data_IF_546857449305
#
_entry.id   IF_546857449305
#
_cell.length_a   1.000
_cell.length_b   1.000
_cell.length_c   1.000
_cell.angle_alpha   90.00
_cell.angle_beta   90.00
_cell.angle_gamma   90.00
#
_symmetry.space_group_name_H-M   'P 1'
#
loop_
_entity.id
_entity.type
_entity.pdbx_description
1 polymer ?
#
# COMPACT_ATOMS: atom_id res chain seq x y z
N UNK A 1 45.02 -11.63 -0.78
CA UNK A 1 44.30 -10.64 -1.49
C UNK A 1 43.07 -10.49 -1.70
N UNK A 2 41.78 -10.36 -0.69
CA UNK A 2 40.54 -10.88 -1.03
C UNK A 2 39.95 -9.19 -1.70
N UNK A 3 39.70 -9.03 -3.32
CA UNK A 3 38.64 -8.39 -3.65
C UNK A 3 37.68 -8.58 -3.19
N UNK A 4 36.82 -7.85 -2.25
CA UNK A 4 35.84 -7.14 -1.62
C UNK A 4 35.06 -6.48 -3.27
N UNK A 5 34.13 -6.73 -3.86
CA UNK A 5 33.73 -5.82 -4.30
C UNK A 5 32.42 -5.56 -3.99
N UNK A 6 32.51 -3.89 -3.65
CA UNK A 6 31.94 -3.22 -2.97
C UNK A 6 30.74 -2.92 -4.39
N UNK A 7 29.38 -3.19 -3.10
CA UNK A 7 28.32 -2.66 -4.04
C UNK A 7 27.65 -1.71 -3.58
N UNK A 8 27.66 -0.25 -4.49
CA UNK A 8 27.08 0.32 -4.08
C UNK A 8 25.86 0.85 -3.67
N UNK A 9 25.65 1.26 -2.28
CA UNK A 9 24.45 1.67 -2.10
C UNK A 9 23.64 2.85 -2.69
N UNK A 10 22.60 2.29 -2.93
CA UNK A 10 21.22 2.88 -4.21
C UNK A 10 20.45 3.65 -3.22
N UNK A 11 21.38 4.88 -2.32
CA UNK A 11 20.22 5.16 -1.49
C UNK A 11 19.83 6.15 -2.11
N UNK A 12 18.87 6.38 -3.39
CA UNK A 12 18.10 7.19 -3.92
C UNK A 12 16.73 6.64 -4.18
N UNK A 13 16.27 6.84 -2.97
CA UNK A 13 14.76 6.95 -2.02
C UNK A 13 14.27 8.75 -1.76
N UNK A 14 15.39 9.55 -1.91
CA UNK A 14 15.21 10.79 -1.64
C UNK A 14 14.49 11.99 -2.61
N UNK A 15 13.89 11.40 -3.91
CA UNK A 15 13.01 11.73 -5.08
C UNK A 15 11.75 11.66 -5.24
N UNK A 16 10.57 11.13 -4.74
CA UNK A 16 9.29 11.11 -4.77
C UNK A 16 8.27 11.37 -3.61
N UNK A 17 8.85 12.95 -2.98
CA UNK A 17 7.99 12.87 -1.73
C UNK A 17 6.99 14.36 -2.28
N UNK A 18 6.39 14.40 -3.51
CA UNK A 18 4.99 15.41 -3.61
C UNK A 18 3.98 14.98 -4.47
N UNK A 19 3.65 13.30 -3.72
CA UNK A 19 2.20 13.27 -3.98
C UNK A 19 1.86 12.99 -2.92
N UNK A 20 0.53 13.43 -2.47
CA UNK A 20 0.00 13.02 -1.13
C UNK A 20 0.40 11.62 -1.16
N UNK A 21 1.05 11.47 0.26
CA UNK A 21 1.06 10.31 0.78
C UNK A 21 -0.61 9.70 1.04
N UNK A 22 -0.64 8.56 0.00
CA UNK A 22 -2.21 8.03 0.46
C UNK A 22 -2.38 7.22 1.76
N UNK A 23 -3.09 7.82 2.49
CA UNK A 23 -3.48 6.98 3.59
C UNK A 23 -3.29 5.67 3.27
N UNK A 24 -2.75 5.17 3.40
CA UNK A 24 -2.57 3.49 3.48
C UNK A 24 -3.55 2.32 4.27
N UNK A 25 -3.53 3.01 5.46
CA UNK A 25 -4.43 2.71 6.77
C UNK A 25 -5.90 3.06 6.47
N UNK A 26 -6.09 4.29 6.00
CA UNK A 26 -7.46 4.48 5.36
C UNK A 26 -8.20 3.71 3.98
N UNK A 27 -7.21 3.41 3.61
CA UNK A 27 -7.26 2.53 1.87
C UNK A 27 -7.67 0.84 2.48
N UNK A 28 -7.22 0.56 3.73
CA UNK A 28 -7.01 -0.98 3.93
C UNK A 28 -8.66 -0.54 4.99
N UNK A 29 -8.87 0.20 5.60
CA UNK A 29 -10.02 0.09 6.26
C UNK A 29 -11.57 0.31 5.18
N UNK A 30 -11.25 1.17 4.06
CA UNK A 30 -12.22 0.86 3.08
C UNK A 30 -12.22 -0.48 2.12
N UNK A 31 -11.15 -0.99 2.50
CA UNK A 31 -11.10 -2.51 1.69
C UNK A 31 -11.81 -3.52 2.59
N UNK A 32 -12.29 -3.49 4.02
CA UNK A 32 -12.20 -4.42 5.53
C UNK A 32 -13.98 -3.82 4.79
N UNK A 33 -14.11 -2.31 4.72
CA UNK A 33 -16.07 -2.45 4.59
C UNK A 33 -16.36 -2.69 3.07
N UNK A 34 -15.63 -2.34 2.03
CA UNK A 34 -16.39 -3.25 1.06
C UNK A 34 -16.74 -4.91 1.09
N UNK A 35 -16.22 -5.47 2.10
CA UNK A 35 -16.36 -6.67 2.09
C UNK A 35 -14.80 -8.05 1.89
N UNK A 36 -13.74 -6.58 1.53
CA UNK A 36 -12.29 -7.71 1.55
C UNK A 36 -11.86 -8.22 2.53
N UNK A 37 -11.49 -9.50 2.33
CA UNK A 37 -10.71 -10.23 3.56
C UNK A 37 -9.26 -9.20 3.28
N UNK A 38 -8.44 -8.84 5.08
CA UNK A 38 -7.64 -8.28 4.63
C UNK A 38 -6.86 -8.89 5.87
N UNK A 39 -5.59 -9.52 5.69
CA UNK A 39 -4.82 -10.24 6.59
C UNK A 39 -2.88 -9.45 6.61
N UNK A 40 -2.96 -9.49 7.59
CA UNK A 40 -0.97 -8.97 7.86
C UNK A 40 -0.30 -10.03 7.83
N UNK A 41 0.16 -9.77 6.60
CA UNK A 41 1.58 -11.19 5.96
C UNK A 41 2.61 -11.03 7.10
N UNK A 42 2.99 -9.73 7.45
CA UNK A 42 4.09 -9.33 8.24
C UNK A 42 4.73 -7.89 8.63
N UNK A 43 5.47 -7.80 9.55
CA UNK A 43 6.12 -6.10 9.33
C UNK A 43 7.38 -6.41 9.51
N UNK A 44 8.06 -5.66 8.87
CA UNK A 44 9.90 -6.01 8.61
C UNK A 44 10.12 -4.06 9.22
N UNK A 45 10.90 -4.05 9.68
CA UNK A 45 11.03 -2.95 10.80
C UNK A 45 10.14 -1.91 10.72
N UNK A 46 9.63 -0.80 9.67
CA UNK A 46 8.71 -0.35 10.10
C UNK A 46 7.42 -0.62 8.90
N UNK A 47 7.77 -1.14 7.80
CA UNK A 47 6.95 -1.49 6.98
C UNK A 47 6.13 -2.61 7.46
N UNK A 48 4.75 -2.29 7.13
CA UNK A 48 3.76 -3.53 7.16
C UNK A 48 2.98 -3.97 5.54
N UNK A 49 3.29 -5.73 5.64
CA UNK A 49 2.79 -5.79 4.99
C UNK A 49 0.90 -6.57 4.82
N UNK A 50 0.25 -6.59 3.80
CA UNK A 50 -0.85 -6.81 4.04
C UNK A 50 -1.66 -7.41 2.95
N UNK A 51 -1.87 -8.45 3.08
CA UNK A 51 -2.73 -9.43 1.58
C UNK A 51 -4.46 -8.87 1.90
N UNK A 52 -4.43 -8.68 0.74
CA UNK A 52 -6.13 -7.78 0.34
C UNK A 52 -6.71 -9.01 -0.76
N UNK A 53 -7.58 -9.59 -0.25
CA UNK A 53 -7.95 -10.93 -1.07
C UNK A 53 -9.74 -10.92 -0.93
N UNK A 54 -10.13 -11.37 -1.77
CA UNK A 54 -11.47 -10.82 -2.07
C UNK A 54 -12.57 -11.52 -3.08
N UNK A 55 -13.60 -11.56 -3.91
CA UNK A 55 -14.44 -12.03 -5.09
C UNK A 55 -14.41 -10.81 -5.56
N UNK A 56 -14.53 -10.94 -6.86
CA UNK A 56 -14.75 -9.69 -7.74
C UNK A 56 -15.92 -8.78 -7.56
N UNK A 57 -16.66 -9.42 -6.96
CA UNK A 57 -18.25 -8.41 -6.45
C UNK A 57 -17.71 -7.50 -5.05
N UNK A 58 -16.76 -7.61 -4.43
CA UNK A 58 -16.51 -7.04 -3.22
C UNK A 58 -15.22 -6.25 -3.78
N UNK A 59 -14.39 -6.70 -4.78
CA UNK A 59 -13.43 -5.75 -5.17
C UNK A 59 -14.17 -5.09 -6.19
N UNK A 60 -15.64 -4.74 -6.82
CA UNK A 60 -16.04 -3.97 -7.46
C UNK A 60 -17.00 -2.67 -6.54
N UNK A 61 -17.50 -3.15 -5.58
CA UNK A 61 -17.65 -2.23 -4.22
C UNK A 61 -16.43 -1.72 -3.73
N UNK A 62 -15.60 -1.77 -3.75
CA UNK A 62 -14.18 -1.31 -3.27
C UNK A 62 -13.93 -0.09 -4.33
N UNK A 63 -13.80 -0.81 -5.18
CA UNK A 63 -13.25 0.30 -6.83
C UNK A 63 -14.45 1.66 -6.20
N UNK A 64 -15.90 0.86 -6.34
CA UNK A 64 -16.84 2.13 -6.18
C UNK A 64 -16.50 3.55 -5.10
N UNK A 65 -15.81 2.77 -3.64
CA UNK A 65 -16.13 3.39 -2.66
C UNK A 65 -14.92 4.06 -2.57
N UNK A 66 -13.73 3.75 -3.37
CA UNK A 66 -12.71 4.66 -3.05
C UNK A 66 -13.35 5.70 -4.19
N UNK A 67 -13.89 5.40 -5.85
CA UNK A 67 -14.14 6.80 -6.51
C UNK A 67 -14.64 7.81 -5.61
N UNK A 68 -15.89 7.38 -5.25
CA UNK A 68 -16.96 8.18 -3.90
C UNK A 68 -15.26 9.08 -2.98
N UNK A 69 -14.78 7.93 -2.66
CA UNK A 69 -13.97 8.52 -1.28
C UNK A 69 -13.20 9.70 -2.18
N UNK A 70 -12.43 9.67 -2.83
CA UNK A 70 -11.73 10.82 -3.97
C UNK A 70 -12.41 11.34 -4.28
N UNK A 71 -13.86 11.88 -4.46
CA UNK A 71 -14.67 12.64 -5.17
C UNK A 71 -15.04 13.72 -4.18
N UNK A 72 -14.75 13.31 -2.65
CA UNK A 72 -15.04 14.10 -1.47
C UNK A 72 -14.02 15.15 -0.86
N UNK A 73 -12.97 14.67 -1.65
CA UNK A 73 -11.20 14.66 -0.84
C UNK A 73 -11.15 15.62 -2.22
N UNK A 74 -11.79 16.00 -2.96
CA UNK A 74 -11.38 16.95 -4.07
C UNK A 74 -11.99 18.63 -4.17
#
# INVERSE_FOLDING_TARGET
MSHATHLPDSGDHAGRADAPALDTQALVALARDAGMLVILDGQIGRERYESVTGSVATLARFAQALQLSALKAA
#
